data_IF_524994262273
#
_entry.id   IF_524994262273
#
_cell.length_a   1.000
_cell.length_b   1.000
_cell.length_c   1.000
_cell.angle_alpha   90.00
_cell.angle_beta   90.00
_cell.angle_gamma   90.00
#
_symmetry.space_group_name_H-M   'P 1'
#
loop_
_entity.id
_entity.type
_entity.pdbx_description
1 polymer ?
#
# COMPACT_ATOMS: atom_id res chain seq x y z
N UNK A 1 -38.93 -25.42 37.50
CA UNK A 1 -37.92 -24.09 37.64
C UNK A 1 -38.20 -23.50 36.42
N UNK A 2 -38.84 -22.45 35.76
CA UNK A 2 -39.81 -21.52 34.87
C UNK A 2 -38.26 -21.44 33.59
N UNK A 3 -38.35 -22.20 32.52
CA UNK A 3 -37.25 -21.94 31.42
C UNK A 3 -38.17 -20.73 31.09
N UNK A 4 -37.13 -19.43 31.42
CA UNK A 4 -37.41 -18.46 30.73
C UNK A 4 -37.03 -17.92 29.61
N UNK A 5 -38.32 -18.15 29.03
CA UNK A 5 -38.45 -17.78 27.28
C UNK A 5 -37.58 -16.72 27.03
N UNK A 6 -36.77 -16.68 26.21
CA UNK A 6 -35.83 -15.47 25.55
C UNK A 6 -36.41 -15.30 23.87
N UNK A 7 -36.98 -13.67 24.31
CA UNK A 7 -37.97 -13.69 22.16
C UNK A 7 -36.76 -12.55 22.19
N UNK A 8 -36.12 -12.90 20.66
CA UNK A 8 -35.08 -12.19 19.70
C UNK A 8 -36.18 -11.14 19.02
N UNK A 9 -36.31 -10.02 19.12
CA UNK A 9 -37.44 -9.19 18.47
C UNK A 9 -36.89 -8.10 17.16
N UNK A 10 -36.90 -7.85 15.93
CA UNK A 10 -36.34 -7.00 14.89
C UNK A 10 -36.98 -5.75 15.62
N UNK A 11 -36.10 -4.64 15.58
CA UNK A 11 -36.44 -3.34 16.33
C UNK A 11 -37.15 -2.42 15.29
N UNK A 12 -37.21 -3.49 14.35
CA UNK A 12 -37.71 -2.36 13.22
C UNK A 12 -39.71 -2.67 13.13
N UNK A 13 -39.89 -3.83 13.77
CA UNK A 13 -41.43 -3.99 13.28
C UNK A 13 -41.92 -3.72 14.50
N UNK A 14 -43.06 -3.10 14.54
CA UNK A 14 -43.80 -2.90 16.07
C UNK A 14 -44.59 -3.74 16.18
N UNK A 15 -44.71 -3.91 17.65
CA UNK A 15 -45.44 -5.40 18.48
C UNK A 15 -47.02 -5.47 18.18
N UNK A 16 -47.58 -4.32 17.38
CA UNK A 16 -49.29 -3.92 17.43
C UNK A 16 -49.40 -4.70 15.91
N UNK A 17 -50.14 -5.98 16.29
CA UNK A 17 -51.03 -6.03 15.03
C UNK A 17 -51.07 -7.63 15.00
N UNK A 18 -50.06 -7.95 13.75
CA UNK A 18 -49.54 -8.60 13.19
C UNK A 18 -49.19 -10.03 13.56
N UNK A 19 -49.06 -11.12 12.72
CA UNK A 19 -49.20 -12.55 12.99
C UNK A 19 -47.29 -12.51 12.75
N UNK A 20 -46.55 -13.06 14.05
CA UNK A 20 -44.88 -13.09 13.85
C UNK A 20 -45.11 -14.67 13.16
N UNK A 21 -43.58 -14.58 11.80
CA UNK A 21 -43.03 -15.38 11.98
C UNK A 21 -41.41 -15.67 12.14
N UNK A 22 -40.85 -16.81 12.40
CA UNK A 22 -39.41 -16.91 12.79
C UNK A 22 -38.61 -18.50 13.42
N UNK A 23 -38.38 -18.48 14.17
CA UNK A 23 -37.82 -19.61 14.60
C UNK A 23 -37.83 -20.15 15.44
N UNK A 24 -38.82 -21.12 16.25
CA UNK A 24 -38.74 -21.88 18.00
C UNK A 24 -37.63 -22.61 17.89
N UNK A 25 -37.43 -22.60 19.51
CA UNK A 25 -36.00 -23.61 19.93
C UNK A 25 -36.53 -23.64 21.26
N UNK A 26 -36.21 -24.50 21.84
CA UNK A 26 -36.38 -25.02 23.51
C UNK A 26 -35.61 -23.57 24.23
N UNK A 27 -36.90 -23.07 24.66
CA UNK A 27 -36.17 -22.20 25.72
C UNK A 27 -36.03 -20.50 24.75
N UNK A 28 -36.07 -20.24 23.75
CA UNK A 28 -35.46 -19.32 23.12
C UNK A 28 -37.07 -18.77 21.88
N UNK A 29 -36.90 -17.73 21.43
CA UNK A 29 -37.66 -17.49 19.86
C UNK A 29 -37.41 -16.44 19.21
N UNK A 30 -36.79 -16.43 17.93
CA UNK A 30 -35.80 -16.24 17.03
C UNK A 30 -37.22 -15.31 15.70
N UNK A 31 -37.44 -13.91 15.93
CA UNK A 31 -38.68 -13.67 15.09
C UNK A 31 -37.98 -12.59 14.06
N UNK A 32 -38.30 -13.12 12.82
CA UNK A 32 -38.07 -12.86 11.42
C UNK A 32 -38.86 -11.43 10.93
N UNK A 33 -39.76 -11.49 11.17
CA UNK A 33 -40.45 -10.03 11.06
C UNK A 33 -42.03 -10.89 11.37
N UNK A 34 -43.06 -9.62 10.78
CA UNK A 34 -44.59 -9.74 10.95
C UNK A 34 -45.03 -9.35 9.95
N UNK A 35 -46.43 -10.08 9.62
CA UNK A 35 -46.79 -10.66 8.45
C UNK A 35 -48.52 -9.19 8.88
N UNK A 36 -48.46 -8.84 8.44
CA UNK A 36 -49.80 -7.35 8.17
C UNK A 36 -51.41 -7.70 8.76
N UNK A 37 -51.93 -6.93 9.59
CA UNK A 37 -52.90 -7.43 9.62
C UNK A 37 -54.30 -7.71 8.56
N UNK A 38 -55.02 -8.66 8.40
CA UNK A 38 -56.11 -9.50 7.51
C UNK A 38 -55.70 -10.81 6.98
N UNK A 39 -54.63 -11.42 7.30
CA UNK A 39 -54.49 -12.68 7.04
C UNK A 39 -54.38 -13.62 8.23
N UNK A 40 -55.64 -14.82 7.96
CA UNK A 40 -55.69 -15.98 8.76
C UNK A 40 -54.26 -16.74 8.91
N UNK A 41 -54.18 -17.55 10.10
CA UNK A 41 -53.06 -17.69 10.19
C UNK A 41 -52.86 -19.08 9.38
N UNK A 42 -53.64 -19.98 8.43
CA UNK A 42 -53.22 -20.70 7.97
C UNK A 42 -53.20 -19.91 6.21
N UNK A 43 -53.42 -19.03 6.11
CA UNK A 43 -53.23 -18.16 4.66
C UNK A 43 -51.85 -17.53 5.28
N UNK A 44 -51.07 -17.60 6.09
CA UNK A 44 -49.74 -16.41 6.63
C UNK A 44 -48.90 -18.51 6.34
N UNK A 45 -49.56 -19.04 6.62
CA UNK A 45 -48.15 -20.36 6.77
C UNK A 45 -48.62 -20.75 5.43
N UNK A 46 -49.51 -20.30 4.46
CA UNK A 46 -49.03 -20.69 3.08
C UNK A 46 -48.37 -20.21 2.63
N UNK A 47 -48.57 -19.00 2.81
CA UNK A 47 -47.66 -17.76 2.39
C UNK A 47 -46.45 -17.80 2.43
N UNK A 48 -45.91 -18.51 4.01
CA UNK A 48 -44.74 -19.07 4.03
C UNK A 48 -44.13 -20.26 3.31
N UNK A 49 -45.15 -21.44 3.04
CA UNK A 49 -45.08 -22.61 2.73
C UNK A 49 -44.75 -22.46 0.77
N UNK A 50 -45.16 -21.34 -0.07
CA UNK A 50 -44.96 -20.96 -0.95
C UNK A 50 -43.23 -20.83 -1.32
N UNK A 51 -42.70 -20.72 -0.49
CA UNK A 51 -41.01 -20.07 -1.13
C UNK A 51 -40.15 -21.17 -0.97
N UNK A 52 -39.55 -21.40 -1.68
CA UNK A 52 -38.13 -22.76 -1.89
C UNK A 52 -37.25 -21.96 -0.64
N UNK A 53 -37.00 -22.64 0.22
CA UNK A 53 -36.02 -21.86 1.21
C UNK A 53 -34.88 -22.39 1.06
N UNK A 54 -33.49 -21.14 1.36
CA UNK A 54 -32.29 -21.27 1.27
C UNK A 54 -32.18 -20.46 1.74
N UNK A 55 -31.49 -20.97 3.59
CA UNK A 55 -31.34 -22.11 3.85
C UNK A 55 -31.78 -23.02 4.93
N UNK A 56 -31.03 -24.07 6.08
CA UNK A 56 -30.93 -25.30 6.53
C UNK A 56 -32.52 -24.89 7.28
N UNK A 57 -33.14 -24.25 7.46
CA UNK A 57 -34.64 -24.36 8.44
C UNK A 57 -34.93 -23.23 8.16
N UNK A 58 -36.19 -23.77 7.56
CA UNK A 58 -37.77 -23.49 7.50
C UNK A 58 -38.55 -22.50 8.88
N UNK A 59 -38.24 -21.06 8.70
CA UNK A 59 -39.48 -20.26 9.17
C UNK A 59 -40.65 -20.95 9.83
N UNK A 60 -41.00 -20.86 10.44
CA UNK A 60 -42.63 -21.13 10.99
C UNK A 60 -43.51 -19.87 11.68
N UNK A 61 -44.89 -20.12 11.44
CA UNK A 61 -45.68 -19.26 11.87
C UNK A 61 -45.40 -19.25 13.77
N UNK A 62 -45.61 -18.52 14.36
CA UNK A 62 -45.61 -18.23 15.99
C UNK A 62 -46.75 -18.12 16.30
N UNK A 63 -47.44 -18.67 17.14
CA UNK A 63 -48.39 -18.71 17.49
C UNK A 63 -48.54 -18.43 19.04
N UNK A 64 -49.68 -17.30 19.55
CA UNK A 64 -49.62 -17.04 20.84
C UNK A 64 -48.14 -16.73 21.73
N UNK A 65 -47.65 -16.08 21.29
CA UNK A 65 -46.67 -15.27 22.22
C UNK A 65 -46.92 -14.19 22.60
N UNK A 66 -47.24 -14.34 24.43
CA UNK A 66 -47.57 -13.87 24.89
C UNK A 66 -46.37 -12.72 25.44
N UNK A 67 -46.27 -11.83 24.82
CA UNK A 67 -44.94 -10.53 25.05
C UNK A 67 -44.88 -10.47 26.09
N UNK A 68 -45.50 -10.45 27.15
CA UNK A 68 -45.71 -9.80 28.53
C UNK A 68 -44.75 -10.74 29.83
N UNK A 69 -44.51 -11.93 28.93
CA UNK A 69 -43.92 -12.78 30.22
C UNK A 69 -42.66 -13.17 29.56
N UNK A 70 -42.03 -12.55 28.67
CA UNK A 70 -40.59 -12.99 28.10
C UNK A 70 -39.46 -11.79 28.18
N UNK A 71 -38.84 -12.00 28.00
CA UNK A 71 -37.12 -11.21 28.25
C UNK A 71 -37.08 -10.80 26.98
N UNK A 72 -37.26 -9.77 26.59
CA UNK A 72 -37.02 -9.58 25.37
C UNK A 72 -35.68 -8.71 24.79
N UNK A 73 -35.16 -9.61 24.04
CA UNK A 73 -34.04 -8.78 23.20
C UNK A 73 -34.36 -7.95 22.18
N UNK A 74 -33.81 -6.71 21.99
CA UNK A 74 -34.13 -5.90 20.14
C UNK A 74 -32.71 -6.25 19.45
N UNK A 75 -33.17 -6.53 18.05
CA UNK A 75 -32.16 -6.60 17.32
C UNK A 75 -32.54 -6.43 15.85
N UNK A 76 -30.67 -5.40 15.49
CA UNK A 76 -31.03 -4.94 14.03
C UNK A 76 -31.22 -6.13 13.01
N UNK A 77 -32.11 -6.49 12.16
CA UNK A 77 -31.98 -6.38 10.57
C UNK A 77 -31.01 -5.55 9.57
N UNK A 78 -30.16 -6.35 9.30
CA UNK A 78 -29.07 -5.78 8.18
C UNK A 78 -29.20 -6.48 6.47
N UNK A 79 -29.63 -5.77 5.95
CA UNK A 79 -29.61 -6.33 4.49
C UNK A 79 -28.41 -7.24 4.18
N UNK A 80 -28.58 -8.41 3.43
CA UNK A 80 -27.90 -9.45 2.83
C UNK A 80 -26.67 -8.27 2.02
N UNK A 81 -26.51 -6.99 1.57
CA UNK A 81 -25.40 -6.11 1.10
C UNK A 81 -24.67 -5.31 2.17
N UNK A 82 -25.23 -5.76 3.23
CA UNK A 82 -23.85 -5.33 4.28
C UNK A 82 -23.08 -6.22 4.67
N UNK A 83 -22.35 -5.75 5.03
CA UNK A 83 -20.89 -6.74 5.93
C UNK A 83 -20.96 -7.04 7.25
N UNK A 84 -22.00 -6.07 8.00
CA UNK A 84 -22.39 -5.63 9.04
C UNK A 84 -23.44 -6.97 9.51
N UNK A 85 -22.80 -8.79 10.20
CA UNK A 85 -23.22 -9.80 10.57
C UNK A 85 -22.63 -9.85 12.05
N UNK A 86 -23.64 -10.71 12.71
CA UNK A 86 -23.35 -11.20 14.19
C UNK A 86 -21.84 -12.58 14.00
N UNK A 87 -21.23 -12.09 14.84
CA UNK A 87 -20.08 -13.64 15.16
C UNK A 87 -20.67 -13.56 16.32
N UNK A 88 -19.73 -14.80 16.90
CA UNK A 88 -19.54 -15.39 17.94
C UNK A 88 -17.71 -15.73 18.42
N UNK A 89 -17.42 -15.31 19.15
CA UNK A 89 -16.11 -15.31 19.05
C UNK A 89 -15.30 -16.74 19.14
N UNK A 90 -16.06 -17.48 19.91
CA UNK A 90 -15.68 -19.00 20.26
C UNK A 90 -16.81 -20.24 19.43
N UNK A 91 -16.18 -20.74 18.86
CA UNK A 91 -16.76 -21.76 17.82
C UNK A 91 -17.15 -23.67 18.89
N UNK A 92 -16.67 -23.33 19.86
CA UNK A 92 -16.80 -24.54 20.55
C UNK A 92 -18.22 -24.66 21.79
N UNK A 93 -18.48 -23.91 21.88
CA UNK A 93 -19.88 -23.33 22.96
C UNK A 93 -21.10 -24.08 23.09
N UNK A 94 -21.36 -25.16 24.14
CA UNK A 94 -22.94 -25.81 24.28
C UNK A 94 -24.13 -25.20 23.95
N UNK A 95 -24.90 -25.90 23.66
CA UNK A 95 -26.13 -25.27 23.60
C UNK A 95 -26.63 -24.12 24.76
N UNK A 96 -26.56 -23.09 24.87
CA UNK A 96 -27.32 -22.33 26.05
C UNK A 96 -28.48 -21.86 25.72
N UNK A 97 -29.61 -20.95 26.68
CA UNK A 97 -30.51 -20.86 27.44
C UNK A 97 -30.33 -19.19 26.20
N UNK A 98 -29.40 -18.20 26.06
CA UNK A 98 -29.25 -17.21 26.01
C UNK A 98 -28.64 -17.36 24.43
N UNK A 99 -27.64 -15.81 23.98
CA UNK A 99 -27.46 -16.11 22.19
C UNK A 99 -26.73 -17.44 22.47
N UNK A 100 -26.75 -18.21 21.04
CA UNK A 100 -26.09 -19.24 20.63
C UNK A 100 -25.89 -19.12 19.32
N UNK A 101 -24.76 -19.81 18.41
CA UNK A 101 -24.70 -19.93 17.08
C UNK A 101 -26.03 -20.11 16.30
N UNK A 102 -27.01 -20.36 17.06
CA UNK A 102 -28.58 -20.61 15.45
C UNK A 102 -28.90 -19.71 15.69
N UNK A 103 -28.95 -18.68 16.91
CA UNK A 103 -29.91 -17.58 17.29
C UNK A 103 -29.23 -16.42 15.71
N UNK A 104 -27.54 -16.37 16.28
CA UNK A 104 -26.76 -15.41 15.35
C UNK A 104 -26.75 -15.76 13.76
N UNK A 105 -26.86 -17.23 13.59
CA UNK A 105 -27.38 -17.46 12.16
C UNK A 105 -28.90 -16.91 11.89
N UNK A 106 -29.60 -16.94 12.71
CA UNK A 106 -31.04 -16.62 11.96
C UNK A 106 -31.02 -14.65 12.16
N UNK A 107 -30.32 -14.44 12.83
CA UNK A 107 -30.31 -12.87 12.63
C UNK A 107 -29.56 -12.29 11.55
N UNK A 108 -28.68 -12.93 10.78
CA UNK A 108 -27.93 -13.01 9.64
C UNK A 108 -28.98 -13.20 8.80
N UNK A 109 -29.84 -14.00 8.58
CA UNK A 109 -30.34 -14.94 7.85
C UNK A 109 -32.25 -13.67 7.84
N UNK A 110 -32.33 -12.82 8.94
CA UNK A 110 -33.96 -12.48 9.10
C UNK A 110 -34.09 -11.51 8.21
N UNK A 111 -33.59 -10.56 7.83
CA UNK A 111 -33.39 -9.54 6.36
C UNK A 111 -34.21 -10.25 5.33
N UNK A 112 -33.05 -11.51 4.71
CA UNK A 112 -33.44 -12.07 3.64
C UNK A 112 -34.93 -12.81 3.66
N UNK A 113 -35.17 -13.73 4.76
CA UNK A 113 -36.56 -14.36 5.13
C UNK A 113 -37.82 -12.95 4.87
N UNK A 114 -37.40 -11.75 5.49
CA UNK A 114 -38.32 -10.39 5.46
C UNK A 114 -38.61 -9.89 4.46
N UNK A 115 -37.18 -10.28 2.98
CA UNK A 115 -37.48 -9.53 2.16
C UNK A 115 -37.97 -10.89 1.30
N UNK A 116 -38.23 -11.69 1.32
CA UNK A 116 -38.56 -13.01 0.71
C UNK A 116 -40.09 -13.19 0.75
N UNK A 117 -41.06 -13.02 2.36
CA UNK A 117 -42.22 -13.10 2.19
C UNK A 117 -42.65 -12.03 2.06
N UNK A 118 -42.35 -10.73 2.00
CA UNK A 118 -42.89 -9.05 1.71
C UNK A 118 -42.28 -9.24 0.45
N UNK A 119 -42.06 -9.86 -0.45
CA UNK A 119 -41.87 -9.84 -2.13
C UNK A 119 -40.85 -8.62 -2.05
N UNK A 120 -40.26 -8.19 -1.53
CA UNK A 120 -39.20 -7.02 -1.61
C UNK A 120 -37.98 -7.45 -2.62
N UNK A 121 -37.06 -6.71 -3.42
CA UNK A 121 -36.26 -7.09 -4.26
C UNK A 121 -34.99 -7.80 -3.64
N UNK A 122 -34.96 -8.62 -3.58
CA UNK A 122 -33.40 -9.38 -2.88
C UNK A 122 -32.73 -8.60 -3.96
N UNK A 123 -31.63 -7.34 -3.60
CA UNK A 123 -30.92 -7.14 -4.77
C UNK A 123 -29.55 -7.48 -4.01
N UNK A 124 -29.63 -9.34 -4.67
CA UNK A 124 -28.32 -10.01 -4.38
C UNK A 124 -27.28 -9.21 -5.86
N UNK A 125 -26.53 -8.89 -5.44
CA UNK A 125 -25.40 -8.48 -6.66
C UNK A 125 -24.80 -9.83 -7.06
N UNK A 126 -24.91 -10.42 -7.69
CA UNK A 126 -24.88 -12.01 -7.67
C UNK A 126 -24.43 -11.86 -9.37
N UNK A 127 -25.14 -10.88 -10.14
CA UNK A 127 -24.63 -11.65 -11.45
C UNK A 127 -23.11 -10.72 -11.86
N UNK A 128 -23.51 -9.03 -11.22
CA UNK A 128 -22.19 -8.14 -11.85
C UNK A 128 -21.09 -8.35 -10.97
N UNK A 129 -21.00 -9.16 -9.63
CA UNK A 129 -19.51 -9.31 -8.84
C UNK A 129 -18.57 -10.52 -9.52
N UNK A 130 -19.85 -11.46 -10.40
CA UNK A 130 -19.07 -12.47 -10.42
C UNK A 130 -18.84 -12.55 -12.18
N UNK A 131 -19.68 -11.56 -12.76
CA UNK A 131 -19.39 -11.16 -14.65
C UNK A 131 -18.12 -10.31 -14.29
N UNK A 132 -17.93 -9.22 -13.10
CA UNK A 132 -16.93 -8.71 -13.15
C UNK A 132 -15.52 -9.60 -12.71
N UNK A 133 -15.42 -10.38 -12.08
CA UNK A 133 -14.37 -11.24 -11.44
C UNK A 133 -14.17 -12.08 -12.66
N UNK A 134 -15.20 -12.90 -13.63
CA UNK A 134 -14.73 -13.75 -14.27
C UNK A 134 -14.17 -12.76 -15.70
N UNK A 135 -14.52 -11.75 -15.72
CA UNK A 135 -13.26 -10.75 -16.93
C UNK A 135 -12.24 -10.31 -16.23
N UNK A 136 -12.05 -9.92 -14.99
CA UNK A 136 -11.08 -9.67 -14.34
C UNK A 136 -9.71 -10.98 -14.78
N UNK A 137 -10.66 -12.10 -14.12
CA UNK A 137 -9.59 -13.30 -14.60
C UNK A 137 -9.26 -13.59 -15.77
N UNK A 138 -10.53 -13.41 -16.47
CA UNK A 138 -10.08 -13.75 -17.95
C UNK A 138 -9.03 -12.69 -18.60
N UNK A 139 -9.48 -11.39 -18.59
CA UNK A 139 -8.19 -10.15 -18.64
C UNK A 139 -6.65 -10.83 -18.07
N UNK A 140 -6.86 -10.80 -16.49
CA UNK A 140 -5.44 -11.08 -15.67
C UNK A 140 -4.76 -12.51 -15.82
N UNK A 141 -5.55 -13.40 -16.17
CA UNK A 141 -4.68 -14.79 -16.41
C UNK A 141 -3.77 -14.71 -17.25
N UNK A 142 -3.85 -14.38 -18.40
CA UNK A 142 -2.29 -14.14 -19.59
C UNK A 142 -1.38 -12.98 -18.60
N UNK A 143 -1.92 -12.15 -18.21
CA UNK A 143 -0.81 -11.17 -17.62
C UNK A 143 -0.16 -12.44 -16.37
N UNK A 144 -0.84 -12.87 -15.68
CA UNK A 144 0.03 -13.81 -14.80
C UNK A 144 0.95 -14.75 -15.00
N UNK A 145 0.29 -15.37 -16.47
CA UNK A 145 0.74 -16.66 -17.03
C UNK A 145 2.15 -16.19 -17.51
N UNK A 146 2.35 -14.89 -18.50
CA UNK A 146 2.91 -14.27 -18.66
C UNK A 146 4.16 -13.41 -17.57
N UNK A 147 3.82 -13.12 -16.46
CA UNK A 147 4.39 -12.63 -14.92
C UNK A 147 5.30 -14.32 -14.74
N UNK A 148 4.78 -15.14 -14.96
CA UNK A 148 5.13 -17.00 -14.22
C UNK A 148 6.09 -17.07 -15.54
N UNK A 149 6.13 -16.89 -16.19
CA UNK A 149 7.58 -17.13 -17.50
C UNK A 149 8.61 -15.80 -17.01
N UNK A 150 8.25 -14.82 -16.52
CA UNK A 150 9.13 -13.64 -16.11
C UNK A 150 9.95 -13.93 -15.09
N UNK A 151 10.09 -15.36 -13.76
CA UNK A 151 10.83 -16.06 -13.52
C UNK A 151 12.12 -16.04 -13.71
N UNK A 152 12.50 -15.40 -14.44
CA UNK A 152 13.82 -15.76 -14.37
C UNK A 152 14.58 -16.18 -13.86
N UNK A 153 15.54 -17.61 -13.87
CA UNK A 153 16.44 -17.88 -12.39
C UNK A 153 17.68 -16.74 -12.41
N UNK A 154 17.82 -15.78 -12.97
CA UNK A 154 18.88 -15.24 -13.75
C UNK A 154 18.96 -13.78 -12.65
N UNK A 155 17.82 -13.58 -12.12
CA UNK A 155 17.44 -12.42 -11.71
C UNK A 155 17.75 -11.78 -9.99
N UNK A 156 17.79 -12.86 -9.67
CA UNK A 156 17.25 -12.33 -7.67
C UNK A 156 18.47 -11.58 -6.97
N UNK A 157 19.65 -12.01 -7.92
CA UNK A 157 20.76 -11.04 -7.37
C UNK A 157 20.78 -9.41 -7.25
N UNK A 158 20.11 -9.21 -8.76
CA UNK A 158 19.76 -7.79 -9.11
C UNK A 158 18.31 -7.01 -9.06
N UNK A 159 17.76 -8.24 -8.63
CA UNK A 159 15.78 -7.49 -8.41
C UNK A 159 16.28 -6.10 -7.26
N UNK A 160 16.71 -6.48 -6.00
CA UNK A 160 16.61 -5.39 -5.32
C UNK A 160 17.55 -3.98 -5.55
N UNK A 161 18.24 -4.01 -6.86
CA UNK A 161 18.57 -2.83 -7.37
C UNK A 161 17.88 -2.00 -8.80
N UNK A 162 16.54 -2.66 -8.90
CA UNK A 162 16.24 -2.11 -10.19
C UNK A 162 14.87 -2.39 -9.62
N UNK A 163 13.86 -1.21 -9.94
CA UNK A 163 13.13 -0.92 -9.36
C UNK A 163 11.83 -1.25 -10.20
N UNK A 164 12.11 -1.37 -11.63
CA UNK A 164 11.32 -2.26 -12.45
C UNK A 164 10.90 -3.38 -12.30
N UNK A 165 11.81 -4.26 -11.86
CA UNK A 165 11.99 -5.55 -11.94
C UNK A 165 11.07 -5.80 -10.16
N UNK A 166 11.61 -4.93 -9.45
CA UNK A 166 10.65 -5.00 -8.08
C UNK A 166 9.36 -5.03 -8.37
N UNK A 167 9.13 -3.81 -8.58
CA UNK A 167 7.62 -3.51 -9.29
C UNK A 167 6.75 -4.52 -9.78
N UNK A 168 7.59 -5.20 -11.10
CA UNK A 168 6.83 -6.07 -11.61
C UNK A 168 6.91 -7.31 -10.61
N UNK A 169 7.55 -7.64 -10.42
CA UNK A 169 7.47 -8.68 -8.91
C UNK A 169 6.20 -7.94 -7.87
N UNK A 170 6.34 -7.46 -7.13
CA UNK A 170 4.69 -6.70 -7.08
C UNK A 170 3.75 -7.03 -7.79
N UNK A 171 3.73 -6.88 -9.02
CA UNK A 171 2.11 -6.93 -9.74
C UNK A 171 2.23 -8.78 -10.25
N UNK A 172 3.26 -9.40 -10.39
CA UNK A 172 3.13 -10.79 -10.38
C UNK A 172 2.54 -11.59 -9.52
N UNK A 173 2.98 -11.02 -7.91
CA UNK A 173 2.29 -11.31 -6.97
C UNK A 173 0.75 -11.13 -6.44
N UNK A 174 0.73 -9.95 -6.95
CA UNK A 174 -0.33 -9.40 -6.88
C UNK A 174 -1.73 -10.15 -7.31
N UNK A 175 -0.93 -10.72 -8.58
CA UNK A 175 -2.06 -11.26 -9.32
C UNK A 175 -2.36 -12.74 -9.12
N UNK A 176 -1.52 -13.43 -8.52
CA UNK A 176 -0.91 -14.66 -8.27
C UNK A 176 -2.24 -14.55 -6.34
N UNK A 177 -1.91 -14.11 -6.12
CA UNK A 177 -2.13 -13.47 -4.77
C UNK A 177 -4.44 -13.28 -5.29
N UNK A 178 -4.57 -12.42 -6.05
CA UNK A 178 -5.67 -12.24 -6.56
C UNK A 178 -6.53 -13.45 -7.23
N UNK A 179 -5.92 -14.84 -8.15
CA UNK A 179 -6.27 -15.56 -8.41
C UNK A 179 -6.74 -16.35 -7.14
N UNK A 180 -5.99 -16.80 -6.32
CA UNK A 180 -6.11 -17.26 -5.20
C UNK A 180 -7.34 -17.16 -4.37
N UNK A 181 -7.41 -15.66 -4.21
CA UNK A 181 -8.39 -15.06 -3.67
C UNK A 181 -10.18 -15.42 -4.37
N UNK A 182 -9.86 -15.43 -5.28
CA UNK A 182 -11.26 -15.79 -6.27
C UNK A 182 -12.00 -17.17 -5.77
N UNK A 183 -10.79 -18.12 -6.08
CA UNK A 183 -11.11 -19.37 -5.46
C UNK A 183 -12.11 -19.29 -3.82
N UNK A 184 -10.92 -18.73 -3.51
CA UNK A 184 -11.40 -18.62 -2.14
C UNK A 184 -12.62 -18.29 -1.55
N UNK A 185 -12.89 -16.78 -2.22
CA UNK A 185 -14.46 -16.15 -1.66
C UNK A 185 -15.13 -17.20 -2.77
N UNK A 186 -15.08 -18.12 -3.61
CA UNK A 186 -16.46 -18.50 -4.22
C UNK A 186 -16.39 -19.43 -3.52
N UNK A 187 -15.46 -20.06 -3.00
CA UNK A 187 -15.38 -21.50 -1.73
C UNK A 187 -16.09 -21.26 -0.51
N UNK A 188 -15.46 -20.20 0.11
CA UNK A 188 -15.64 -19.49 1.34
C UNK A 188 -17.35 -19.19 2.23
N UNK A 189 -17.82 -18.88 0.92
CA UNK A 189 -19.26 -18.32 0.80
C UNK A 189 -19.85 -19.14 1.96
N UNK A 190 -20.32 -20.69 1.91
CA UNK A 190 -20.81 -21.25 2.18
C UNK A 190 -20.37 -22.29 3.45
N UNK A 191 -18.81 -21.90 4.02
CA UNK A 191 -18.10 -22.36 4.68
C UNK A 191 -17.25 -21.58 6.24
N UNK A 192 -17.14 -20.59 5.77
CA UNK A 192 -16.40 -19.56 6.58
C UNK A 192 -17.06 -18.89 7.72
N UNK A 193 -16.40 -18.15 8.72
CA UNK A 193 -17.17 -17.34 9.61
C UNK A 193 -16.94 -16.01 9.21
N UNK A 194 -18.16 -15.42 9.07
CA UNK A 194 -18.46 -14.14 8.55
C UNK A 194 -17.65 -12.97 8.46
N UNK A 195 -16.61 -12.70 9.69
CA UNK A 195 -15.75 -11.69 9.50
C UNK A 195 -14.51 -12.08 8.80
N UNK A 196 -14.15 -13.50 8.99
CA UNK A 196 -13.43 -13.53 8.04
C UNK A 196 -13.38 -13.09 6.69
N UNK A 197 -14.79 -13.89 6.53
CA UNK A 197 -14.99 -13.60 4.95
C UNK A 197 -15.18 -12.21 4.66
N UNK A 198 -15.67 -11.20 5.87
CA UNK A 198 -15.72 -9.91 5.00
C UNK A 198 -14.25 -8.86 5.03
N UNK A 199 -13.45 -9.75 6.06
CA UNK A 199 -12.16 -8.68 5.55
C UNK A 199 -11.71 -8.88 4.49
N UNK A 200 -11.48 -10.77 3.81
CA UNK A 200 -11.65 -10.98 2.78
C UNK A 200 -11.92 -10.42 1.27
N UNK A 201 -13.21 -10.34 1.69
CA UNK A 201 -13.75 -9.53 0.56
C UNK A 201 -13.67 -8.25 0.74
N UNK A 202 -13.20 -7.08 1.76
CA UNK A 202 -13.04 -5.93 1.80
C UNK A 202 -11.32 -5.27 1.22
N UNK A 203 -10.42 -6.37 1.41
CA UNK A 203 -8.97 -6.94 0.75
C UNK A 203 -9.15 -6.73 -0.29
N UNK A 204 -10.28 -7.99 -1.05
CA UNK A 204 -10.19 -8.37 -2.32
C UNK A 204 -10.55 -7.31 -3.40
N UNK A 205 -11.51 -6.20 -2.77
CA UNK A 205 -12.21 -5.68 -3.47
C UNK A 205 -11.21 -4.37 -3.97
N UNK A 206 -10.19 -3.72 -2.57
CA UNK A 206 -9.31 -2.85 -2.37
C UNK A 206 -8.41 -3.45 -3.32
N UNK A 207 -7.97 -4.15 -3.66
CA UNK A 207 -6.67 -4.65 -4.75
C UNK A 207 -6.56 -4.42 -5.83
N UNK A 208 -8.49 -5.28 -6.33
CA UNK A 208 -8.84 -4.59 -7.55
C UNK A 208 -9.22 -2.99 -7.81
N UNK A 209 -9.54 -2.27 -6.69
CA UNK A 209 -9.62 -0.42 -7.51
C UNK A 209 -8.42 -0.44 -7.49
N UNK A 210 -7.41 -0.42 -6.30
CA UNK A 210 -5.89 -0.10 -6.66
C UNK A 210 -5.54 -0.73 -8.27
N UNK A 211 -5.71 -1.42 -8.62
CA UNK A 211 -4.94 -2.27 -9.82
C UNK A 211 -5.91 -1.69 -10.89
N UNK A 212 -7.39 -1.40 -10.73
CA UNK A 212 -8.19 -0.42 -12.00
C UNK A 212 -7.90 0.82 -12.25
N UNK A 213 -7.45 1.58 -11.22
CA UNK A 213 -7.01 3.06 -11.00
C UNK A 213 -5.74 2.70 -11.51
N UNK A 214 -4.77 2.16 -11.24
CA UNK A 214 -3.32 2.18 -11.77
C UNK A 214 -3.22 1.73 -13.37
N UNK A 215 -3.94 0.93 -13.44
CA UNK A 215 -4.20 0.71 -15.40
C UNK A 215 -5.23 1.64 -16.06
N UNK A 216 -6.28 2.51 -15.35
CA UNK A 216 -6.77 3.43 -15.71
C UNK A 216 -5.64 4.38 -16.53
N UNK A 217 -4.96 5.15 -15.02
CA UNK A 217 -4.44 6.33 -15.17
C UNK A 217 -2.74 5.68 -15.80
N UNK A 218 -2.17 4.70 -16.12
CA UNK A 218 -1.35 4.22 -16.90
C UNK A 218 -1.58 4.15 -18.39
N UNK A 219 -3.03 4.31 -18.28
CA UNK A 219 -3.67 3.75 -19.99
C UNK A 219 -3.08 5.45 -20.71
N UNK A 220 -3.70 6.80 -19.58
CA UNK A 220 -4.13 7.61 -19.93
C UNK A 220 -2.51 8.70 -19.76
N UNK A 221 -1.93 8.23 -19.13
CA UNK A 221 -0.23 8.22 -19.19
C UNK A 221 0.39 7.47 -20.17
N UNK A 222 -0.01 6.29 -20.65
CA UNK A 222 0.57 6.07 -21.56
C UNK A 222 0.79 6.33 -23.01
N UNK A 223 0.00 6.33 -23.14
CA UNK A 223 -1.16 7.05 -24.63
C UNK A 223 -0.66 8.23 -24.83
N UNK A 224 -0.35 9.37 -23.82
CA UNK A 224 -0.21 10.29 -23.86
C UNK A 224 1.28 10.48 -23.77
N UNK A 225 2.04 9.92 -23.75
CA UNK A 225 3.86 9.08 -23.88
C UNK A 225 3.87 8.33 -25.12
N UNK A 226 3.38 7.79 -25.77
CA UNK A 226 3.26 7.29 -26.82
C UNK A 226 3.06 8.47 -28.18
N UNK A 227 2.00 8.98 -27.85
CA UNK A 227 1.57 9.75 -28.86
C UNK A 227 2.33 11.54 -28.99
N UNK A 228 2.91 11.65 -27.71
CA UNK A 228 3.88 13.22 -28.22
C UNK A 228 5.65 12.66 -27.49
N UNK A 229 5.90 10.98 -28.21
CA UNK A 229 7.19 10.65 -27.81
C UNK A 229 8.65 11.41 -28.33
N UNK A 230 8.28 11.91 -29.34
CA UNK A 230 9.20 12.89 -29.71
C UNK A 230 9.20 14.31 -29.08
N UNK A 231 8.28 15.02 -28.80
CA UNK A 231 8.58 16.07 -28.47
C UNK A 231 9.19 15.81 -26.35
N UNK A 232 8.70 14.84 -25.84
CA UNK A 232 9.14 14.47 -24.60
C UNK A 232 10.26 14.03 -24.74
N UNK A 233 11.04 13.23 -25.98
CA UNK A 233 12.28 13.32 -26.12
C UNK A 233 13.18 13.81 -25.86
N UNK A 234 12.75 14.97 -26.98
CA UNK A 234 13.50 16.19 -27.39
C UNK A 234 13.72 16.87 -25.83
N UNK A 235 12.42 17.10 -25.34
CA UNK A 235 12.43 18.07 -24.07
C UNK A 235 13.50 17.11 -23.04
N UNK A 236 13.21 15.92 -22.93
CA UNK A 236 14.16 15.37 -21.98
C UNK A 236 15.64 15.31 -22.43
N UNK A 237 16.10 15.46 -23.79
CA UNK A 237 17.52 15.27 -24.30
C UNK A 237 17.87 17.00 -23.74
N UNK A 238 17.30 18.00 -23.78
CA UNK A 238 17.63 19.66 -23.35
C UNK A 238 17.44 19.45 -22.10
N UNK A 239 16.62 19.14 -21.60
CA UNK A 239 16.76 18.76 -19.40
C UNK A 239 18.30 17.98 -19.19
N UNK A 240 18.69 16.71 -20.24
CA UNK A 240 19.81 16.33 -19.58
C UNK A 240 20.87 17.34 -19.65
N UNK A 241 20.73 17.33 -21.25
CA UNK A 241 21.83 18.48 -21.08
C UNK A 241 22.11 19.77 -20.50
N UNK A 242 20.99 20.60 -20.20
CA UNK A 242 21.05 22.07 -19.37
C UNK A 242 21.61 21.54 -17.78
N UNK A 243 20.78 20.67 -17.29
CA UNK A 243 20.52 20.67 -15.67
C UNK A 243 21.86 19.87 -15.62
N UNK A 244 22.10 18.61 -16.42
CA UNK A 244 22.80 17.45 -15.47
C UNK A 244 24.75 17.23 -16.39
N UNK A 245 24.41 18.53 -17.38
CA UNK A 245 26.27 19.06 -18.35
C UNK A 245 26.46 20.04 -17.95
N UNK A 246 25.45 21.24 -18.59
CA UNK A 246 26.09 22.33 -18.53
C UNK A 246 26.12 23.42 -17.35
N UNK A 247 24.69 22.86 -16.04
CA UNK A 247 25.08 23.51 -14.94
C UNK A 247 26.09 22.87 -13.73
N UNK A 248 26.68 21.98 -14.04
CA UNK A 248 27.24 20.93 -13.06
C UNK A 248 28.70 21.46 -13.85
N UNK A 249 29.00 21.72 -14.64
CA UNK A 249 30.10 22.65 -15.31
C UNK A 249 30.83 23.59 -15.06
N UNK A 250 29.25 24.69 -15.46
CA UNK A 250 29.30 26.06 -14.10
C UNK A 250 29.68 25.95 -12.99
N UNK A 251 28.86 25.22 -12.72
CA UNK A 251 29.17 25.33 -10.88
C UNK A 251 30.83 24.59 -10.38
N UNK A 252 30.83 24.28 -11.30
CA UNK A 252 32.59 23.90 -11.09
C UNK A 252 33.66 24.72 -11.50
N UNK A 253 33.15 25.70 -12.50
CA UNK A 253 33.91 27.17 -12.97
C UNK A 253 33.70 27.72 -11.62
N UNK A 254 32.44 27.97 -11.41
CA UNK A 254 32.38 29.21 -10.40
C UNK A 254 33.09 28.88 -9.01
N UNK A 255 32.88 27.43 -8.66
CA UNK A 255 33.89 27.24 -7.96
C UNK A 255 35.40 27.23 -7.87
N UNK A 256 35.67 27.39 -9.23
CA UNK A 256 37.26 27.95 -9.32
C UNK A 256 37.72 29.09 -8.93
N UNK A 257 36.40 29.92 -9.26
CA UNK A 257 36.73 31.57 -9.46
C UNK A 257 36.17 31.92 -8.23
N UNK A 258 36.34 31.57 -7.04
CA UNK A 258 36.30 32.23 -5.69
C UNK A 258 34.92 32.19 -5.29
N UNK A 259 34.21 30.82 -4.92
CA UNK A 259 32.83 30.54 -4.21
C UNK A 259 32.51 31.88 -3.11
N UNK A 260 31.64 32.74 -3.43
CA UNK A 260 30.86 33.27 -2.05
C UNK A 260 32.18 34.07 -1.18
N UNK A 261 33.19 34.57 -1.75
CA UNK A 261 34.50 35.55 -1.78
C UNK A 261 35.53 34.41 -0.52
N UNK A 262 35.30 32.78 -0.64
CA UNK A 262 36.36 31.86 -0.08
C UNK A 262 37.28 32.16 -0.63
N UNK A 263 38.31 32.44 -0.12
CA UNK A 263 39.93 32.03 -0.66
C UNK A 263 40.45 30.46 -0.78
N UNK A 264 40.07 29.90 -1.96
CA UNK A 264 40.45 28.84 -1.95
C UNK A 264 41.70 28.29 -2.42
N UNK A 265 42.49 27.55 -2.70
CA UNK A 265 43.97 26.91 -2.64
C UNK A 265 43.70 26.99 -4.77
N UNK A 266 44.60 28.00 -5.53
CA UNK A 266 44.06 27.96 -6.12
C UNK A 266 44.52 27.07 -7.40
N UNK A 267 45.86 26.89 -7.20
CA UNK A 267 46.24 25.31 -7.51
C UNK A 267 45.82 24.14 -7.87
N UNK A 268 45.05 23.89 -6.34
CA UNK A 268 44.09 22.69 -6.05
C UNK A 268 42.92 22.50 -6.51
N UNK A 269 42.20 23.73 -6.33
CA UNK A 269 41.17 24.06 -7.18
C UNK A 269 41.00 23.82 -8.46
N UNK A 270 42.12 24.40 -9.47
CA UNK A 270 41.93 24.08 -11.02
C UNK A 270 42.70 23.02 -11.26
N UNK A 271 42.97 21.92 -10.05
CA UNK A 271 42.91 20.73 -11.03
C UNK A 271 41.79 19.78 -10.76
N UNK A 272 40.93 20.16 -9.27
CA UNK A 272 39.64 19.79 -9.30
C UNK A 272 38.99 19.43 -9.77
N UNK A 273 38.81 21.27 -10.90
CA UNK A 273 37.90 21.84 -11.46
C UNK A 273 37.86 21.00 -13.01
N UNK A 274 39.35 20.81 -13.28
CA UNK A 274 39.99 20.08 -14.45
C UNK A 274 39.14 18.59 -14.60
N UNK A 275 39.69 18.12 -13.48
CA UNK A 275 39.23 16.79 -13.76
C UNK A 275 37.93 16.23 -13.66
N UNK A 276 37.34 17.29 -12.52
CA UNK A 276 35.49 16.41 -12.88
C UNK A 276 34.65 17.25 -13.37
N UNK A 277 35.43 18.51 -14.57
CA UNK A 277 34.13 19.14 -15.88
C UNK A 277 34.93 17.36 -16.72
N UNK A 278 36.18 17.05 -17.22
CA UNK A 278 36.53 16.25 -18.10
C UNK A 278 35.78 14.32 -17.69
N UNK A 279 35.44 14.53 -16.06
CA UNK A 279 34.57 13.48 -15.77
C UNK A 279 33.20 13.72 -16.76
N UNK A 280 32.52 14.38 -16.41
CA UNK A 280 31.23 14.96 -16.70
C UNK A 280 30.69 15.21 -18.47
N UNK A 281 31.91 15.55 -18.97
CA UNK A 281 32.17 15.74 -20.61
C UNK A 281 32.49 14.35 -21.10
N UNK A 282 33.15 13.78 -20.64
CA UNK A 282 33.34 12.12 -20.83
C UNK A 282 32.36 11.32 -20.72
N UNK A 283 30.77 11.48 -19.62
CA UNK A 283 29.91 10.93 -19.53
C UNK A 283 29.15 11.79 -20.37
N UNK A 284 28.62 12.63 -20.86
CA UNK A 284 28.07 13.58 -21.52
C UNK A 284 28.02 13.17 -23.36
N UNK A 285 29.79 13.04 -23.52
CA UNK A 285 29.80 12.29 -24.83
C UNK A 285 29.53 11.02 -25.28
N UNK A 286 29.39 10.45 -24.07
CA UNK A 286 28.70 8.74 -24.03
C UNK A 286 27.62 8.89 -24.19
N UNK A 287 26.69 9.54 -23.63
CA UNK A 287 25.63 10.09 -23.25
C UNK A 287 25.03 10.54 -24.80
N UNK A 288 25.62 11.41 -25.49
CA UNK A 288 25.09 12.21 -26.69
C UNK A 288 25.13 10.90 -27.89
N UNK A 289 26.69 10.08 -27.73
CA UNK A 289 26.86 9.20 -28.89
C UNK A 289 25.75 7.86 -28.99
N UNK A 290 25.25 7.42 -27.41
CA UNK A 290 24.95 6.19 -27.43
C UNK A 290 23.25 6.07 -27.10
N UNK A 291 23.00 6.87 -26.23
CA UNK A 291 21.73 7.32 -25.44
C UNK A 291 20.74 8.12 -26.18
N UNK A 292 20.97 9.23 -26.33
CA UNK A 292 20.18 10.77 -26.82
C UNK A 292 19.43 10.09 -27.80
N UNK A 293 20.34 10.10 -29.30
CA UNK A 293 19.68 9.26 -30.41
C UNK A 293 18.80 8.51 -30.44
N UNK A 294 18.61 7.34 -28.80
CA UNK A 294 17.40 6.43 -28.72
C UNK A 294 16.76 6.84 -27.58
N UNK A 295 16.92 7.99 -26.98
CA UNK A 295 15.37 8.69 -26.20
C UNK A 295 13.83 8.80 -26.62
N UNK A 296 13.65 8.67 -28.04
CA UNK A 296 12.48 8.41 -28.38
C UNK A 296 12.05 7.19 -28.30
N UNK A 297 13.14 6.40 -28.53
CA UNK A 297 12.61 4.74 -27.98
C UNK A 297 12.34 4.41 -26.69
N UNK A 298 13.46 5.43 -25.59
CA UNK A 298 13.38 4.91 -24.21
C UNK A 298 11.91 5.54 -23.77
N UNK A 299 11.14 6.99 -24.26
CA UNK A 299 9.69 6.93 -24.07
C UNK A 299 8.89 6.34 -24.55
N UNK A 300 8.81 5.86 -25.58
CA UNK A 300 8.25 4.69 -26.21
C UNK A 300 7.80 3.16 -25.26
N UNK A 301 8.98 2.71 -24.81
CA UNK A 301 9.50 1.87 -24.11
C UNK A 301 8.36 2.11 -22.42
N UNK A 302 8.92 3.44 -21.93
CA UNK A 302 7.97 3.72 -20.75
C UNK A 302 6.40 4.12 -20.86
N UNK A 303 6.14 4.86 -22.23
CA UNK A 303 4.75 4.24 -22.81
C UNK A 303 3.90 2.99 -22.59
N UNK A 304 4.80 2.25 -23.82
CA UNK A 304 4.44 0.90 -23.67
C UNK A 304 4.68 -0.04 -22.38
N UNK A 305 5.25 -0.04 -21.11
CA UNK A 305 5.24 -0.48 -20.14
C UNK A 305 4.37 -0.03 -19.08
N UNK A 306 3.88 1.30 -19.38
CA UNK A 306 2.95 1.93 -18.99
C UNK A 306 0.85 1.62 -19.49
N UNK A 307 1.13 1.60 -20.70
CA UNK A 307 -0.27 1.02 -21.01
C UNK A 307 -0.26 -0.63 -20.81
N UNK A 308 0.87 -1.27 -20.71
CA UNK A 308 0.25 -2.59 -20.18
C UNK A 308 0.07 -2.97 -18.91
N UNK A 309 1.08 -2.72 -17.92
CA UNK A 309 1.83 -2.90 -16.63
C UNK A 309 1.36 -1.68 -15.77
N UNK A 310 0.39 -0.71 -16.00
CA UNK A 310 -0.15 -0.15 -14.95
C UNK A 310 0.97 1.42 -15.20
N UNK A 311 0.29 2.47 -14.60
CA UNK A 311 1.38 3.93 -14.40
C UNK A 311 2.09 3.35 -13.17
N UNK A 312 2.36 2.99 -12.21
CA UNK A 312 3.84 2.55 -10.99
C UNK A 312 4.84 1.66 -12.37
N UNK A 313 4.23 0.95 -13.04
CA UNK A 313 5.75 0.07 -13.26
C UNK A 313 6.26 0.91 -14.94
N UNK A 314 5.39 2.09 -14.99
CA UNK A 314 6.11 2.87 -15.82
C UNK A 314 7.08 3.86 -14.98
N UNK A 315 6.76 4.62 -13.71
CA UNK A 315 7.63 5.09 -12.85
C UNK A 315 8.58 4.61 -12.73
N UNK A 316 8.50 3.59 -12.60
CA UNK A 316 10.01 2.19 -11.90
C UNK A 316 10.64 1.96 -13.18
N UNK A 317 10.30 1.98 -14.41
CA UNK A 317 11.18 2.10 -15.61
C UNK A 317 11.96 3.64 -15.74
N UNK A 318 10.79 4.52 -15.51
CA UNK A 318 12.06 6.07 -15.18
C UNK A 318 12.79 6.20 -14.55
N UNK A 319 12.76 5.73 -13.40
CA UNK A 319 13.80 5.67 -12.31
C UNK A 319 14.58 5.01 -12.45
N UNK A 320 14.76 3.98 -12.92
CA UNK A 320 15.74 2.73 -13.80
C UNK A 320 16.77 3.28 -14.53
N UNK A 321 16.22 4.01 -15.58
CA UNK A 321 16.45 4.61 -16.52
C UNK A 321 17.62 5.96 -16.08
N UNK A 322 16.95 7.07 -15.12
CA UNK A 322 17.28 8.08 -15.01
C UNK A 322 18.35 7.67 -13.69
N UNK A 323 18.05 6.76 -12.43
CA UNK A 323 19.77 6.41 -11.68
C UNK A 323 20.74 5.78 -12.77
N UNK A 324 20.42 4.56 -13.31
CA UNK A 324 21.39 3.83 -14.33
C UNK A 324 21.97 4.35 -15.37
N UNK A 325 21.45 5.16 -16.34
CA UNK A 325 21.76 5.73 -17.40
C UNK A 325 22.33 7.27 -17.42
N UNK A 326 21.35 7.91 -16.74
CA UNK A 326 21.88 9.54 -16.70
C UNK A 326 22.53 10.10 -15.81
N UNK A 327 22.65 9.75 -14.23
CA UNK A 327 23.51 9.98 -13.68
C UNK A 327 24.31 9.55 -13.06
N UNK A 328 25.43 8.65 -13.50
CA UNK A 328 26.28 7.73 -12.94
C UNK A 328 27.59 8.52 -12.93
N UNK A 329 27.90 9.49 -13.98
CA UNK A 329 29.17 10.27 -13.43
C UNK A 329 28.79 11.26 -12.50
N UNK A 330 27.92 11.51 -11.79
CA UNK A 330 27.35 12.23 -10.47
C UNK A 330 27.94 11.42 -9.57
N UNK A 331 27.77 10.44 -9.42
CA UNK A 331 27.45 8.99 -8.39
C UNK A 331 29.18 9.10 -8.37
N UNK A 332 29.84 9.10 -9.47
CA UNK A 332 32.02 8.56 -9.24
C UNK A 332 31.94 10.29 -9.01
N UNK A 333 31.78 11.24 -9.50
CA UNK A 333 32.01 12.18 -8.88
C UNK A 333 32.07 12.67 -7.35
N UNK A 334 30.91 11.87 -6.86
CA UNK A 334 30.67 12.26 -5.31
C UNK A 334 31.71 10.88 -4.87
N UNK A 335 31.65 10.08 -5.32
CA UNK A 335 32.93 8.74 -4.20
C UNK A 335 34.27 9.27 -5.10
N UNK A 336 34.38 9.66 -5.82
CA UNK A 336 36.14 10.41 -6.12
C UNK A 336 36.21 11.78 -4.73
N UNK A 337 35.45 12.68 -5.00
CA UNK A 337 35.44 13.61 -3.65
C UNK A 337 35.54 12.76 -2.81
N UNK A 338 34.32 12.16 -2.17
CA UNK A 338 33.91 11.59 -0.80
C UNK A 338 35.71 10.49 -0.16
N UNK A 339 36.35 10.05 -1.20
CA UNK A 339 37.61 8.55 -1.08
C UNK A 339 38.57 10.32 -0.64
N UNK A 340 38.55 11.07 -1.54
CA UNK A 340 40.14 12.48 -1.07
C UNK A 340 39.69 12.87 -0.05
N UNK A 341 38.16 13.52 0.40
CA UNK A 341 37.96 13.91 1.86
C UNK A 341 38.42 12.80 3.31
N UNK A 342 38.18 11.63 2.71
CA UNK A 342 37.92 11.06 3.71
C UNK A 342 39.93 10.40 3.60
N UNK A 343 40.92 10.59 2.52
CA UNK A 343 42.07 10.22 3.00
C UNK A 343 42.77 11.56 3.60
N UNK A 344 41.95 12.75 3.38
CA UNK A 344 43.10 14.02 4.00
C UNK A 344 42.13 14.28 5.00
N UNK A 345 40.76 13.86 5.55
CA UNK A 345 40.61 14.00 6.91
C UNK A 345 41.20 12.96 8.07
N UNK A 346 41.91 11.72 7.48
CA UNK A 346 42.50 11.01 8.14
C UNK A 346 44.08 11.57 8.53
N UNK A 347 44.34 12.05 7.46
CA UNK A 347 45.65 12.35 7.41
C UNK A 347 45.75 13.48 8.54
N UNK A 348 44.95 14.80 8.11
CA UNK A 348 45.33 15.79 9.54
C UNK A 348 44.39 15.19 10.89
N UNK A 349 43.71 14.32 10.97
CA UNK A 349 43.85 13.50 12.43
C UNK A 349 44.67 13.19 13.11
N UNK A 350 45.89 12.39 12.13
CA UNK A 350 46.75 11.45 12.50
C UNK A 350 47.90 12.85 12.65
N UNK A 351 48.02 13.57 11.53
CA UNK A 351 49.14 14.92 12.04
C UNK A 351 49.14 15.92 13.03
N UNK A 352 47.70 16.04 13.19
CA UNK A 352 47.35 16.37 14.50
C UNK A 352 47.86 16.02 16.01
N UNK A 353 47.51 14.91 15.60
CA UNK A 353 47.91 13.82 17.09
C UNK A 353 49.36 13.75 17.16
N UNK A 354 50.09 13.87 16.25
CA UNK A 354 51.52 13.93 15.93
C UNK A 354 52.55 15.53 16.55
N UNK A 355 51.66 16.38 15.97
CA UNK A 355 52.14 17.81 16.43
C UNK A 355 51.83 17.71 17.57
N UNK A 356 50.69 17.29 18.53
CA UNK A 356 50.64 17.20 20.00
C UNK A 356 51.64 16.04 20.57
N UNK A 357 52.74 15.58 20.00
CA UNK A 357 53.45 14.70 20.32
C UNK A 357 52.25 13.13 21.01
N UNK A 358 51.30 12.86 20.50
CA UNK A 358 50.58 11.84 21.07
C UNK A 358 50.42 11.11 19.25
N UNK A 359 50.51 9.25 19.94
CA UNK A 359 50.10 8.43 18.57
C UNK A 359 49.05 7.40 19.08
N UNK A 360 48.20 7.23 18.05
CA UNK A 360 47.20 6.49 18.25
C UNK A 360 47.56 4.76 18.58
N UNK A 361 47.59 4.80 19.92
CA UNK A 361 48.12 2.84 19.91
C UNK A 361 47.08 1.69 19.35
N UNK A 362 47.27 1.20 18.43
CA UNK A 362 46.07 0.34 17.89
C UNK A 362 45.76 -1.19 19.02
N UNK A 363 46.79 -1.06 19.24
CA UNK A 363 46.94 -2.79 20.40
C UNK A 363 46.01 -2.07 21.74
N UNK A 364 46.13 -0.67 22.40
CA UNK A 364 45.30 -0.22 23.50
C UNK A 364 44.01 0.36 23.33
N UNK A 365 43.77 0.73 21.87
CA UNK A 365 42.37 1.55 21.43
C UNK A 365 42.41 3.01 21.66
N UNK A 366 43.77 3.50 21.92
CA UNK A 366 43.95 4.82 23.09
C UNK A 366 45.20 5.73 22.67
N UNK A 367 44.97 7.08 22.66
CA UNK A 367 46.01 8.07 22.54
C UNK A 367 47.01 8.40 23.79
N UNK A 368 48.27 7.25 23.43
CA UNK A 368 49.66 7.55 24.45
C UNK A 368 50.34 8.81 23.88
N UNK A 369 50.95 9.53 24.93
CA UNK A 369 52.34 10.11 24.38
C UNK A 369 53.41 9.39 23.72
N UNK A 370 54.05 10.18 22.57
CA UNK A 370 55.11 9.72 22.00
C UNK A 370 56.01 10.48 21.90
N UNK A 371 57.44 9.85 22.02
CA UNK A 371 58.30 10.56 22.17
C UNK A 371 59.00 10.96 20.42
N UNK A 372 58.57 12.22 20.03
CA UNK A 372 58.68 12.48 19.07
C UNK A 372 60.21 13.02 19.13
N UNK A 373 60.99 11.88 17.64
CA UNK A 373 62.45 13.47 17.53
C UNK A 373 61.96 14.91 16.84
N UNK A 374 63.04 15.89 17.20
CA UNK A 374 62.51 17.27 16.76
C UNK A 374 62.47 17.29 15.11
N UNK A 375 62.84 16.73 14.53
CA UNK A 375 63.04 16.88 13.33
C UNK A 375 61.59 15.85 12.45
N UNK A 376 61.55 15.01 12.95
CA UNK A 376 59.94 14.25 12.66
C UNK A 376 58.51 15.09 13.45
N UNK A 377 58.95 15.48 14.28
CA UNK A 377 57.81 16.79 14.67
C UNK A 377 57.80 17.89 13.58
N UNK A 378 58.65 18.52 13.11
CA UNK A 378 58.69 19.47 11.84
C UNK A 378 58.05 19.03 10.86
N UNK A 379 58.49 18.17 10.34
CA UNK A 379 58.10 17.55 9.34
C UNK A 379 56.72 17.01 9.42
N UNK A 380 56.12 16.54 10.32
CA UNK A 380 54.51 16.79 10.67
C UNK A 380 54.25 18.10 10.71
N UNK A 381 54.61 18.88 11.77
CA UNK A 381 53.90 20.36 11.46
C UNK A 381 54.00 21.14 9.91
N UNK A 382 55.16 21.13 9.23
CA UNK A 382 54.78 21.12 8.03
C UNK A 382 53.89 20.34 7.20
N UNK A 383 54.19 19.56 7.22
CA UNK A 383 52.76 18.44 6.37
C UNK A 383 51.45 18.93 6.91
N UNK A 384 51.10 19.11 8.38
CA UNK A 384 49.79 19.27 8.75
C UNK A 384 49.74 20.96 8.16
N UNK A 385 50.46 21.47 8.33
CA UNK A 385 50.20 22.94 7.85
C UNK A 385 49.22 23.29 6.80
N UNK A 386 50.37 22.36 5.46
CA UNK A 386 50.20 22.18 4.19
C UNK A 386 48.59 21.84 4.25
N UNK A 387 48.70 20.56 4.75
CA UNK A 387 46.86 20.27 4.63
C UNK A 387 46.45 20.78 5.00
N UNK A 388 45.77 21.37 5.87
CA UNK A 388 45.23 22.26 6.95
C UNK A 388 44.74 23.69 5.65
N UNK A 389 45.92 23.91 5.06
CA UNK A 389 45.69 25.09 3.94
C UNK A 389 44.57 24.81 3.08
N UNK A 390 45.00 23.18 2.30
CA UNK A 390 44.29 22.86 1.31
C UNK A 390 42.60 21.96 1.98
N UNK A 391 42.85 21.99 3.11
CA UNK A 391 41.40 20.99 3.66
C UNK A 391 40.18 21.88 3.13
N UNK A 392 40.11 22.87 3.50
CA UNK A 392 38.68 23.90 2.57
C UNK A 392 38.57 23.53 1.25
N UNK A 393 39.79 23.56 0.72
CA UNK A 393 39.25 23.17 -0.93
C UNK A 393 38.43 21.86 -1.23
N UNK A 394 38.97 20.49 -0.45
CA UNK A 394 39.09 19.51 -0.46
C UNK A 394 37.55 19.70 -0.12
N UNK A 395 37.15 19.97 1.21
CA UNK A 395 35.52 20.35 1.65
C UNK A 395 34.71 20.96 0.57
N UNK A 396 34.80 22.13 0.30
CA UNK A 396 34.19 22.37 -0.62
C UNK A 396 33.52 21.55 -2.00
N UNK A 397 34.78 20.92 -2.56
CA UNK A 397 34.14 20.10 -3.59
C UNK A 397 33.44 18.66 -3.27
N UNK A 398 33.74 18.33 -2.01
CA UNK A 398 33.11 17.17 -1.22
C UNK A 398 31.75 17.84 -1.15
N UNK A 399 31.41 19.29 -0.71
CA UNK A 399 30.08 19.27 0.01
C UNK A 399 29.69 19.38 -1.59
N UNK A 400 29.97 20.01 -2.33
CA UNK A 400 29.17 20.53 -3.78
C UNK A 400 27.94 19.00 -4.14
N UNK A 401 29.37 18.09 -4.80
CA UNK A 401 28.95 16.80 -4.86
C UNK A 401 27.61 15.61 -3.74
N UNK A 402 28.01 15.96 -2.74
CA UNK A 402 27.39 15.20 -1.50
C UNK A 402 26.14 15.81 -1.71
N UNK A 403 25.90 17.06 -1.86
CA UNK A 403 24.42 17.68 -2.01
C UNK A 403 23.59 17.50 -3.11
N UNK A 404 24.35 17.20 -4.50
CA UNK A 404 23.91 16.93 -5.64
C UNK A 404 23.80 15.50 -5.29
N UNK A 405 24.53 14.16 -5.08
CA UNK A 405 23.97 12.75 -4.47
C UNK A 405 22.84 13.48 -3.13
N UNK A 406 22.77 13.86 -2.14
CA UNK A 406 21.65 13.70 -1.88
C UNK A 406 20.42 14.01 -2.06
N UNK A 407 20.11 15.39 -3.18
CA UNK A 407 19.13 15.84 -3.72
C UNK A 407 18.88 14.24 -4.89
N UNK A 408 19.86 13.97 -5.61
CA UNK A 408 19.12 12.29 -6.06
C UNK A 408 18.37 11.14 -5.52
N UNK A 409 19.13 10.89 -3.95
CA UNK A 409 18.67 9.77 -3.22
C UNK A 409 17.54 10.36 -2.67
N UNK A 410 17.19 11.32 -2.39
CA UNK A 410 15.90 12.32 -2.06
C UNK A 410 14.98 12.25 -3.15
N UNK A 411 14.88 12.47 -4.73
CA UNK A 411 14.16 12.17 -5.31
C UNK A 411 13.87 10.85 -5.84
N UNK A 412 14.56 9.86 -5.52
CA UNK A 412 14.38 8.35 -5.43
C UNK A 412 13.42 7.92 -4.37
N UNK A 413 13.94 8.40 -3.10
CA UNK A 413 13.28 8.13 -1.81
C UNK A 413 11.78 8.54 -2.26
N UNK A 414 11.55 9.80 -2.53
CA UNK A 414 9.71 10.42 -3.05
C UNK A 414 9.43 9.47 -3.52
N UNK A 415 9.74 8.98 -4.61
CA UNK A 415 9.27 8.10 -6.00
C UNK A 415 8.65 6.69 -5.43
N UNK A 416 9.56 6.48 -4.73
CA UNK A 416 9.45 4.94 -4.21
C UNK A 416 9.01 5.12 -3.14
N UNK A 417 8.49 5.64 -2.16
CA UNK A 417 7.54 6.13 -1.39
C UNK A 417 5.89 6.35 -1.92
N UNK A 418 5.86 6.63 -3.14
CA UNK A 418 4.48 7.33 -3.83
C UNK A 418 4.07 6.00 -4.28
N UNK A 419 5.36 5.07 -5.19
CA UNK A 419 4.75 3.90 -5.46
C UNK A 419 4.49 3.00 -3.87
N UNK A 420 4.97 2.90 -3.08
CA UNK A 420 4.73 2.08 -1.98
C UNK A 420 2.84 2.38 -1.45
N UNK A 421 2.68 3.80 -1.46
CA UNK A 421 1.16 3.97 -0.96
C UNK A 421 0.69 3.87 -2.40
N UNK A 422 0.91 4.39 -3.67
CA UNK A 422 -0.07 3.74 -4.54
C UNK A 422 -0.62 1.94 -4.72
N UNK A 423 0.83 1.23 -4.11
CA UNK A 423 0.46 0.24 -3.82
C UNK A 423 -0.31 -0.73 -2.89
N UNK A 424 -0.56 0.05 -1.92
CA UNK A 424 -1.13 -0.39 -0.47
C UNK A 424 -1.69 0.28 -0.04
N UNK A 425 -2.77 1.57 -0.49
CA UNK A 425 -3.71 2.51 -0.20
C UNK A 425 -5.33 2.14 0.02
N UNK A 426 -5.71 2.20 1.10
CA UNK A 426 -6.94 1.34 1.44
C UNK A 426 -8.16 2.52 1.09
N UNK A 427 -8.26 2.42 0.08
CA UNK A 427 -8.88 3.20 -1.24
C UNK A 427 -10.64 2.58 -1.14
N UNK A 428 -11.12 1.10 -1.27
CA UNK A 428 -12.37 0.72 -1.12
C UNK A 428 -12.83 0.82 -0.24
N UNK A 429 -11.82 1.03 1.10
CA UNK A 429 -12.25 0.78 2.83
C UNK A 429 -12.96 2.48 3.35
N UNK A 430 -12.16 3.57 2.64
CA UNK A 430 -12.02 5.00 2.77
C UNK A 430 -13.69 5.42 1.57
N UNK A 431 -13.84 5.11 0.30
CA UNK A 431 -14.57 4.89 -0.34
C UNK A 431 -16.22 4.24 0.55
N UNK A 432 -16.08 2.94 0.56
CA UNK A 432 -17.04 2.36 1.53
C UNK A 432 -17.42 3.70 2.44
N UNK A 433 -16.42 4.16 3.80
CA UNK A 433 -16.41 5.05 4.73
C UNK A 433 -17.69 6.13 3.87
N UNK A 434 -17.43 6.46 3.57
CA UNK A 434 -18.07 7.89 2.58
C UNK A 434 -19.73 7.66 2.05
N UNK A 435 -19.52 6.43 1.60
CA UNK A 435 -20.38 6.20 0.17
C UNK A 435 -21.68 5.01 0.50
N UNK A 436 -21.08 4.45 1.80
CA UNK A 436 -22.14 3.49 2.74
C UNK A 436 -21.12 2.58 3.92
N UNK A 437 -21.04 3.26 5.03
CA UNK A 437 -20.99 3.12 6.25
C UNK A 437 -21.43 1.45 6.45
N UNK A 438 -22.70 1.36 6.25
CA UNK A 438 -23.20 -0.13 6.43
C UNK A 438 -22.64 -1.06 6.28
N UNK A 439 -21.76 -0.72 5.13
CA UNK A 439 -21.10 -1.60 4.28
C UNK A 439 -19.90 -2.32 5.33
N UNK A 440 -19.32 -1.48 6.10
CA UNK A 440 -17.90 -1.57 6.70
C UNK A 440 -18.49 -2.66 8.42
N UNK A 441 -17.36 -3.62 8.62
CA UNK A 441 -17.64 -4.41 10.16
C UNK A 441 -17.52 -2.83 10.97
N UNK A 442 -18.65 -3.67 12.01
CA UNK A 442 -18.97 -2.57 12.93
C UNK A 442 -18.61 -3.38 14.46
N UNK A 443 -18.56 -2.76 15.53
CA UNK A 443 -18.78 -3.31 16.76
C UNK A 443 -20.23 -3.10 17.30
N UNK A 444 -20.66 -4.60 18.22
CA UNK A 444 -21.88 -4.90 18.49
C UNK A 444 -21.96 -4.44 20.19
N UNK A 445 -22.79 -2.89 20.83
CA UNK A 445 -22.89 -2.80 21.96
C UNK A 445 -24.94 -3.44 22.09
N UNK A 446 -24.68 -3.21 23.62
CA UNK A 446 -26.39 -3.70 24.37
C UNK A 446 -26.32 -2.55 24.85
N UNK A 447 -27.52 -1.96 24.74
CA UNK A 447 -27.87 -1.12 25.27
C UNK A 447 -29.46 -1.42 26.43
N UNK A 448 -29.32 -1.51 27.84
CA UNK A 448 -30.03 -1.74 28.46
C UNK A 448 -31.22 -0.86 28.45
N UNK A 449 -32.67 -1.26 28.57
CA UNK A 449 -33.86 -0.66 28.39
C UNK A 449 -34.58 -1.05 29.42
N UNK A 450 -35.60 -0.07 29.35
CA UNK A 450 -36.49 -0.50 31.18
C UNK A 450 -36.90 -1.90 31.42
N UNK A 451 -37.15 -2.66 30.53
CA UNK A 451 -37.57 -3.97 30.11
C UNK A 451 -37.01 -4.78 29.46
N UNK A 452 -36.03 -4.59 28.64
CA UNK A 452 -35.47 -5.19 27.05
C UNK A 452 -34.14 -4.59 27.32
N UNK A 453 -33.34 -5.17 25.91
CA UNK A 453 -31.76 -5.19 25.98
C UNK A 453 -31.90 -4.96 23.94
N UNK A 454 -31.37 -4.20 23.98
CA UNK A 454 -31.40 -3.48 22.71
C UNK A 454 -29.78 -4.11 22.07
N UNK A 455 -29.47 -4.66 20.96
CA UNK A 455 -28.57 -5.25 20.65
C UNK A 455 -28.52 -4.02 19.27
N UNK A 456 -27.50 -3.21 19.52
CA UNK A 456 -26.86 -1.77 18.61
C UNK A 456 -26.15 -2.06 18.06
N UNK A 457 -25.50 -2.22 16.89
CA UNK A 457 -24.23 -2.46 15.82
C UNK A 457 -23.60 -0.53 15.84
N UNK A 458 -22.99 -0.41 16.19
CA UNK A 458 -22.14 1.32 16.17
C UNK A 458 -20.65 1.21 15.37
N UNK A 459 -20.74 1.53 13.39
CA UNK A 459 -19.90 1.46 12.72
C UNK A 459 -18.77 2.38 13.88
N UNK A 460 -17.11 2.85 13.34
CA UNK A 460 -16.73 3.73 13.89
C UNK A 460 -17.08 4.87 13.06
N UNK A 461 -17.98 5.44 13.66
CA UNK A 461 -18.21 6.67 12.93
C UNK A 461 -18.68 7.79 13.91
N UNK A 462 -18.40 8.05 15.05
CA UNK A 462 -17.81 9.01 16.30
C UNK A 462 -16.84 9.42 16.77
N UNK A 463 -15.37 9.34 16.20
CA UNK A 463 -14.55 10.33 16.47
C UNK A 463 -14.02 11.01 16.12
#
# INVERSE_FOLDING_TARGET
MLSTLTVFWPLEETDDGGIPYGWLYPGKVCVAGVLLDGLTVDEAEERLNRFTWLPESKPSVLHDLDLTAYSRIYYHRYPSQSLRFYDLDDSRHEHTEGLDYNIVQHFNQAYQVHSIVNGLPIRLHKPTAAFLLNIAATLIRPVVSLSRYVYLPFLPRLLPHFAFAQQLRVRGSQAETFLTNIEELAAARDVTPIPQYAQRYTSFFNDIWLLLNDYTIGFGFGTLLCENHRRFADSLVVFIQTNLLLRVEDTLVWLDSWPAGLKLNTELSKFYSRMFISIVQLWGDLLLRYMLPHAPMLVLFCGYTSVFGGFTLAIAAIIDIIGFCVTPHLTVCYMLSRLVYSIVKGALVSLWALFRGKRYNVLRKRMDTWDCDVDQLLLGTLLFTLLAFLFPTILAYYFLFASIHICLLWQQAVIETLLAFMNNFPLFKLMLKFKDPSRLPATIYFRPSQNSIVIQVRSYSRC
#
